data_IF_698313523807
#
_entry.id   IF_698313523807
#
_cell.length_a   1.000
_cell.length_b   1.000
_cell.length_c   1.000
_cell.angle_alpha   90.00
_cell.angle_beta   90.00
_cell.angle_gamma   90.00
#
_symmetry.space_group_name_H-M   'P 1'
#
loop_
_entity.id
_entity.type
_entity.pdbx_description
1 polymer ?
#
# COMPACT_ATOMS: atom_id res chain seq x y z
N UNK A 1 -24.06 11.25 -17.27
CA UNK A 1 -23.60 9.92 -17.54
C UNK A 1 -22.99 10.75 -15.72
N UNK A 2 -23.15 10.31 -14.78
CA UNK A 2 -22.56 10.29 -13.61
C UNK A 2 -21.36 9.70 -13.59
N UNK A 3 -20.03 10.30 -12.55
CA UNK A 3 -19.16 9.93 -12.39
C UNK A 3 -18.98 8.72 -12.05
N UNK A 4 -18.43 7.48 -12.08
CA UNK A 4 -18.07 6.50 -12.09
C UNK A 4 -17.39 6.41 -10.97
N UNK A 5 -17.42 5.83 -9.24
CA UNK A 5 -15.98 5.93 -8.19
C UNK A 5 -15.19 4.90 -9.08
N UNK A 6 -14.14 5.72 -8.91
CA UNK A 6 -12.55 5.11 -9.01
C UNK A 6 -12.03 4.21 -7.47
N UNK A 7 -11.57 3.13 -7.75
CA UNK A 7 -11.32 2.86 -6.42
C UNK A 7 -9.81 3.05 -6.61
N UNK A 8 -8.96 3.03 -5.54
CA UNK A 8 -7.35 3.28 -5.49
C UNK A 8 -7.06 1.48 -4.61
N UNK A 9 -6.17 0.92 -5.47
CA UNK A 9 -5.33 -0.59 -5.07
C UNK A 9 -3.76 -0.24 -4.86
N UNK A 10 -3.54 0.22 -3.62
CA UNK A 10 -1.87 0.08 -3.45
C UNK A 10 -1.07 -1.24 -3.29
N UNK A 11 -0.08 -1.94 -4.21
CA UNK A 11 0.62 -2.81 -3.72
C UNK A 11 1.84 -2.88 -3.19
N UNK A 12 2.08 -1.33 -2.44
CA UNK A 12 3.56 -0.67 -2.06
C UNK A 12 3.79 -2.28 -0.95
N UNK A 13 3.36 -2.43 -0.25
CA UNK A 13 3.69 -3.10 0.66
C UNK A 13 3.71 -4.45 0.17
N UNK A 14 3.45 -5.32 -0.89
CA UNK A 14 3.97 -6.57 -1.47
C UNK A 14 4.56 -6.67 -2.25
N UNK A 15 3.77 -5.90 -3.60
CA UNK A 15 5.02 -5.81 -4.59
C UNK A 15 6.91 -4.80 -4.50
N UNK A 16 6.29 -3.46 -4.36
CA UNK A 16 7.08 -2.80 -3.52
C UNK A 16 8.51 -3.15 -2.56
N UNK A 17 7.87 -4.35 -1.37
CA UNK A 17 9.03 -5.17 -0.92
C UNK A 17 9.34 -6.66 -1.71
N UNK A 18 9.12 -6.54 -3.13
CA UNK A 18 9.84 -8.00 -3.96
C UNK A 18 11.30 -7.13 -5.02
N UNK A 19 11.01 -5.57 -4.67
CA UNK A 19 11.91 -5.21 -5.40
C UNK A 19 13.04 -5.39 -4.85
N UNK A 20 14.04 -5.87 -5.79
CA UNK A 20 15.50 -6.64 -5.25
C UNK A 20 16.12 -4.95 -4.31
N UNK A 21 17.12 -5.43 -2.94
CA UNK A 21 17.42 -4.77 -2.09
C UNK A 21 16.32 -3.47 -1.31
N UNK A 22 14.91 -3.65 -1.54
CA UNK A 22 14.25 -3.28 -0.39
C UNK A 22 13.67 -4.22 0.35
N UNK A 23 13.60 -3.80 1.61
CA UNK A 23 13.44 -4.83 2.95
C UNK A 23 12.77 -3.73 4.02
N UNK A 24 11.87 -4.07 3.93
CA UNK A 24 10.48 -3.14 5.32
C UNK A 24 10.77 -3.69 6.32
N UNK A 25 11.05 -3.44 7.92
CA UNK A 25 10.78 -3.90 8.89
C UNK A 25 9.45 -3.66 9.40
N UNK A 26 9.35 -4.34 10.49
CA UNK A 26 7.51 -4.28 10.79
C UNK A 26 7.16 -2.86 10.90
N UNK A 27 7.98 -2.12 11.47
CA UNK A 27 7.94 -0.63 11.50
C UNK A 27 7.71 0.52 10.37
N UNK A 28 8.26 0.30 9.39
CA UNK A 28 8.49 0.60 8.40
C UNK A 28 6.73 0.42 7.53
N UNK A 29 6.37 -0.78 7.84
CA UNK A 29 5.33 -1.38 7.10
C UNK A 29 4.14 -0.73 7.88
N UNK A 30 4.13 -0.33 9.35
CA UNK A 30 2.98 0.51 10.11
C UNK A 30 3.11 2.00 9.77
N UNK A 31 4.21 1.98 9.35
CA UNK A 31 4.33 3.83 8.87
C UNK A 31 3.51 3.81 7.59
N UNK A 32 4.34 3.01 6.31
CA UNK A 32 3.85 3.25 4.82
C UNK A 32 2.02 2.74 5.19
N UNK A 33 1.67 2.00 5.64
CA UNK A 33 0.27 2.28 5.96
C UNK A 33 -0.72 3.11 6.18
N UNK A 34 0.54 3.73 7.55
CA UNK A 34 -0.42 5.18 8.00
C UNK A 34 -0.77 6.25 7.09
N UNK A 35 0.68 6.21 6.24
CA UNK A 35 0.46 6.96 5.02
C UNK A 35 -0.24 6.98 3.98
N UNK A 36 -0.45 5.61 3.23
CA UNK A 36 -1.46 5.21 2.75
C UNK A 36 -2.63 5.00 2.79
N UNK A 37 -3.35 4.61 3.48
CA UNK A 37 -4.31 5.48 4.94
C UNK A 37 -5.03 6.85 4.70
N UNK A 38 -3.55 8.14 5.10
CA UNK A 38 -3.79 9.36 4.90
C UNK A 38 -3.77 9.70 3.72
N UNK A 39 -3.58 8.98 3.10
CA UNK A 39 -3.67 9.51 1.19
C UNK A 39 -5.02 9.24 0.54
N UNK A 40 -5.53 8.01 1.45
CA UNK A 40 -7.27 8.12 0.85
C UNK A 40 -7.03 6.97 -0.04
N UNK A 41 -5.99 6.13 0.39
CA UNK A 41 -6.09 4.83 -0.54
C UNK A 41 -7.29 3.86 -0.26
N UNK A 42 -8.23 3.27 -0.80
CA UNK A 42 -9.19 2.65 -0.99
C UNK A 42 -8.78 1.15 0.09
N UNK A 43 -7.71 0.86 -0.54
CA UNK A 43 -6.98 -0.67 -0.25
C UNK A 43 -5.65 -0.72 -0.06
N UNK A 44 -5.24 -1.83 0.72
CA UNK A 44 -3.47 -1.53 1.05
C UNK A 44 -3.21 -3.03 0.92
N UNK A 45 -2.59 -3.68 -0.07
CA UNK A 45 -2.13 -5.22 -0.31
C UNK A 45 -0.89 -5.00 0.89
N UNK A 46 -1.34 -6.06 2.09
CA UNK A 46 -0.52 -6.34 3.29
C UNK A 46 1.25 -6.61 3.01
N UNK A 47 1.14 -7.75 1.34
CA UNK A 47 2.13 -8.88 1.51
C UNK A 47 2.62 -9.84 2.16
N UNK A 48 2.97 -10.52 2.07
CA UNK A 48 3.34 -12.49 2.52
C UNK A 48 4.21 -12.07 4.10
N UNK A 49 3.42 -13.22 5.29
CA UNK A 49 4.13 -12.95 6.44
C UNK A 49 4.80 -13.82 6.59
#
# INVERSE_FOLDING_TARGET
>A
MGRERLYLFDTTLRDGQQTPGIDFSVEDKIAIAGLLDGFGVDYIEGGYP
#
